data_IF_621411458492
#
_entry.id   IF_621411458492
#
_cell.length_a   1.000
_cell.length_b   1.000
_cell.length_c   1.000
_cell.angle_alpha   90.00
_cell.angle_beta   90.00
_cell.angle_gamma   90.00
#
_symmetry.space_group_name_H-M   'P 1'
#
loop_
_entity.id
_entity.type
_entity.pdbx_description
1 polymer ?
#
# COMPACT_ATOMS: atom_id res chain seq x y z
N UNK A 1 -9.64 -34.41 -27.88
CA UNK A 1 -8.18 -33.64 -27.79
C UNK A 1 -7.93 -32.20 -28.21
N UNK A 2 -8.46 -31.18 -28.72
CA UNK A 2 -8.30 -30.03 -29.09
C UNK A 2 -8.20 -29.24 -27.65
N UNK A 3 -9.60 -29.32 -27.01
CA UNK A 3 -9.58 -28.62 -25.84
C UNK A 3 -9.15 -28.32 -24.75
N UNK A 4 -8.27 -29.35 -24.64
CA UNK A 4 -7.31 -29.42 -23.55
C UNK A 4 -6.31 -28.62 -23.87
N UNK A 5 -5.17 -28.37 -25.58
CA UNK A 5 -4.51 -27.53 -26.05
C UNK A 5 -4.89 -25.92 -25.57
N UNK A 6 -6.72 -26.00 -26.07
CA UNK A 6 -6.47 -24.08 -25.85
C UNK A 6 -6.71 -23.64 -24.07
N UNK A 7 -7.38 -24.59 -23.28
CA UNK A 7 -7.18 -24.44 -22.24
C UNK A 7 -5.69 -24.12 -21.14
N UNK A 8 -5.02 -25.33 -21.92
CA UNK A 8 -2.82 -24.98 -21.76
C UNK A 8 -2.72 -23.73 -22.40
N UNK A 9 -3.15 -23.26 -23.69
CA UNK A 9 -2.70 -21.83 -24.13
C UNK A 9 -2.98 -21.13 -23.24
N UNK A 10 -4.35 -21.02 -22.65
CA UNK A 10 -4.77 -19.86 -22.22
C UNK A 10 -4.32 -19.87 -20.43
N UNK A 11 -4.25 -20.60 -19.60
CA UNK A 11 -3.56 -20.91 -18.61
C UNK A 11 -1.84 -20.70 -18.53
N UNK A 12 -1.27 -20.55 -19.80
CA UNK A 12 0.34 -20.04 -19.97
C UNK A 12 0.48 -18.45 -20.37
N UNK A 13 -0.87 -18.14 -21.40
CA UNK A 13 -0.81 -16.39 -21.34
C UNK A 13 -1.52 -16.07 -20.46
N UNK A 14 -2.37 -16.44 -19.14
CA UNK A 14 -2.72 -16.52 -17.77
C UNK A 14 -1.34 -16.06 -16.78
N UNK A 15 -0.70 -16.95 -16.62
CA UNK A 15 0.80 -17.14 -16.07
C UNK A 15 1.61 -16.30 -16.80
N UNK A 16 2.10 -16.26 -18.08
CA UNK A 16 2.88 -15.18 -18.43
C UNK A 16 2.34 -13.52 -17.87
N UNK A 17 0.60 -13.41 -18.21
CA UNK A 17 0.49 -12.03 -17.91
C UNK A 17 0.65 -12.00 -15.57
N UNK A 18 0.19 -13.12 -15.16
CA UNK A 18 1.02 -13.43 -13.91
C UNK A 18 1.99 -12.91 -13.41
N UNK A 19 2.74 -13.13 -14.68
CA UNK A 19 4.53 -12.77 -13.90
C UNK A 19 4.81 -11.03 -13.83
N UNK A 20 4.63 -11.45 -12.27
CA UNK A 20 5.13 -9.85 -11.69
C UNK A 20 6.51 -9.49 -12.26
N UNK A 21 6.31 -8.02 -12.45
CA UNK A 21 7.60 -7.66 -12.87
C UNK A 21 8.47 -7.17 -12.16
N UNK A 22 9.95 -7.35 -12.25
CA UNK A 22 10.78 -6.29 -11.41
C UNK A 22 11.03 -4.64 -12.27
N UNK A 23 10.08 -4.03 -11.59
CA UNK A 23 10.23 -2.59 -11.55
C UNK A 23 10.58 -2.75 -9.88
N UNK A 24 12.29 -1.72 -9.99
CA UNK A 24 12.22 -1.02 -8.57
C UNK A 24 12.08 -0.05 -7.69
N UNK A 25 10.90 -0.56 -6.80
CA UNK A 25 10.06 0.52 -6.01
C UNK A 25 10.76 1.19 -4.96
N UNK A 26 11.16 2.46 -5.27
CA UNK A 26 11.28 3.43 -3.90
C UNK A 26 10.44 3.34 -2.96
N UNK A 27 10.66 2.82 -1.90
CA UNK A 27 9.88 2.88 -0.40
C UNK A 27 10.55 4.35 0.07
N UNK A 28 9.38 5.44 0.04
CA UNK A 28 9.58 6.37 1.19
C UNK A 28 9.66 5.96 2.78
N UNK A 29 10.16 6.78 3.21
CA UNK A 29 10.24 6.29 4.96
C UNK A 29 9.41 6.23 5.29
N UNK A 30 9.45 4.93 6.17
CA UNK A 30 8.32 4.16 6.80
C UNK A 30 8.05 5.29 8.20
N UNK A 31 6.25 5.37 8.47
CA UNK A 31 5.83 5.56 9.56
C UNK A 31 5.54 4.94 10.19
N UNK A 32 5.97 4.75 11.47
CA UNK A 32 5.92 3.50 12.23
C UNK A 32 5.19 4.58 13.89
N UNK A 33 4.13 3.93 14.59
CA UNK A 33 3.55 4.07 15.96
C UNK A 33 2.86 2.80 16.60
N UNK A 34 3.63 2.94 17.85
CA UNK A 34 3.52 1.97 18.42
C UNK A 34 1.91 2.10 19.63
N UNK A 35 1.14 1.29 20.22
CA UNK A 35 -0.06 1.88 21.22
C UNK A 35 -1.18 2.95 20.89
N UNK A 36 -0.77 3.33 19.43
CA UNK A 36 -1.75 4.27 18.49
C UNK A 36 -3.32 3.64 18.59
N UNK A 37 -4.11 4.69 18.05
CA UNK A 37 -5.62 4.30 17.44
C UNK A 37 -5.61 4.90 16.00
N UNK A 38 -6.95 4.60 15.86
CA UNK A 38 -7.58 4.55 14.32
C UNK A 38 -7.13 6.14 13.36
N UNK A 39 -7.85 6.95 14.47
CA UNK A 39 -7.79 8.28 14.18
C UNK A 39 -6.34 8.47 14.06
N UNK A 40 -5.26 8.67 14.27
CA UNK A 40 -4.12 8.80 14.27
C UNK A 40 -3.61 8.40 12.77
N UNK A 41 -3.87 7.13 12.24
CA UNK A 41 -3.62 6.23 11.75
C UNK A 41 -4.29 7.27 10.30
N UNK A 42 -5.51 7.30 10.29
CA UNK A 42 -6.35 7.80 8.93
C UNK A 42 -6.02 9.55 9.17
N UNK A 43 -5.25 9.98 9.97
CA UNK A 43 -4.70 11.47 10.03
C UNK A 43 -3.14 11.48 9.03
N UNK A 44 -2.31 10.43 8.75
CA UNK A 44 -1.74 10.09 9.10
C UNK A 44 -1.59 9.56 7.29
N UNK A 45 -2.22 8.83 6.74
CA UNK A 45 -2.97 8.24 5.63
C UNK A 45 -3.12 9.63 4.63
N UNK A 46 -4.03 10.94 5.45
CA UNK A 46 -4.12 12.31 4.84
C UNK A 46 -3.09 13.01 4.69
N UNK A 47 -2.41 12.73 5.28
CA UNK A 47 -1.04 13.72 5.80
C UNK A 47 -0.08 13.48 4.41
N UNK A 48 -0.18 11.74 3.78
CA UNK A 48 1.10 11.59 2.60
C UNK A 48 0.48 11.97 1.20
N UNK A 49 -1.18 12.28 1.22
CA UNK A 49 -1.15 12.80 0.31
C UNK A 49 -1.82 14.83 0.19
N UNK A 50 -1.83 15.28 1.58
CA UNK A 50 -2.23 16.43 1.74
C UNK A 50 -0.97 17.58 1.71
N UNK A 51 0.55 16.99 1.67
CA UNK A 51 1.63 17.17 1.30
C UNK A 51 2.01 18.09 0.03
N UNK A 52 0.74 17.33 -0.93
CA UNK A 52 1.14 17.73 -2.26
C UNK A 52 0.17 18.75 -2.35
N UNK A 53 -0.90 19.22 -1.73
CA UNK A 53 -1.97 20.28 -2.16
C UNK A 53 -1.60 21.47 -1.51
N UNK A 54 -0.77 21.60 -0.49
CA UNK A 54 -0.22 23.04 0.29
C UNK A 54 0.88 23.21 -1.00
N UNK A 55 1.93 22.38 -1.42
CA UNK A 55 2.81 22.94 -2.29
C UNK A 55 2.02 23.50 -3.67
N UNK A 56 0.52 23.94 -4.20
CA UNK A 56 -0.09 24.20 -5.03
C UNK A 56 -0.20 25.61 -5.27
N UNK A 57 0.30 26.26 -3.84
CA UNK A 57 0.26 27.65 -3.43
C UNK A 57 1.03 28.73 -3.39
N UNK A 58 2.41 28.52 -3.21
CA UNK A 58 3.36 29.32 -2.99
C UNK A 58 4.35 29.50 -4.23
N UNK A 59 4.92 30.85 -4.48
CA UNK A 59 6.29 30.76 -5.41
C UNK A 59 7.18 30.43 -4.65
N UNK A 60 7.44 29.66 -5.90
CA UNK A 60 9.60 29.07 -5.61
C UNK A 60 10.43 29.98 -4.72
N UNK A 61 10.84 29.72 -3.48
CA UNK A 61 11.62 30.04 -2.85
C UNK A 61 12.69 28.88 -2.44
N UNK A 62 13.88 28.54 -3.21
CA UNK A 62 14.61 27.70 -2.12
C UNK A 62 14.71 26.37 -1.17
N UNK A 63 14.30 25.16 -1.43
CA UNK A 63 14.44 24.12 -0.44
C UNK A 63 13.74 22.73 -0.64
N UNK A 64 13.90 21.78 -1.60
CA UNK A 64 13.47 20.82 -1.61
C UNK A 64 12.71 20.10 -1.43
N UNK A 65 11.80 20.78 -1.91
CA UNK A 65 10.39 20.08 -2.51
C UNK A 65 10.30 19.39 -3.93
N UNK A 66 10.03 18.44 -4.32
CA UNK A 66 10.47 17.75 -5.64
C UNK A 66 9.47 17.79 -6.12
N UNK A 67 8.76 18.91 -6.61
CA UNK A 67 7.87 19.07 -7.30
C UNK A 67 8.49 18.71 -8.87
N UNK A 68 7.43 18.08 -8.98
CA UNK A 68 7.46 17.33 -10.84
C UNK A 68 7.43 18.99 -11.73
N UNK A 69 8.69 18.61 -12.77
CA UNK A 69 8.46 19.49 -14.06
C UNK A 69 6.99 20.52 -13.82
N UNK A 70 6.08 19.76 -13.97
CA UNK A 70 4.71 20.17 -14.22
C UNK A 70 4.03 20.58 -12.81
N UNK A 71 4.39 20.58 -11.21
CA UNK A 71 3.67 21.34 -10.75
C UNK A 71 2.21 20.17 -10.31
N UNK A 72 2.29 18.67 -10.90
CA UNK A 72 1.15 18.20 -10.32
C UNK A 72 1.83 16.82 -9.02
N UNK A 73 1.09 16.66 -8.55
CA UNK A 73 1.17 15.15 -7.17
C UNK A 73 1.44 13.99 -8.13
N UNK A 74 2.35 13.40 -7.76
CA UNK A 74 2.95 11.65 -8.16
C UNK A 74 1.33 11.70 -8.04
N UNK A 75 0.85 10.57 -9.36
CA UNK A 75 -0.29 9.72 -9.34
C UNK A 75 -0.48 8.31 -8.44
N UNK A 76 -1.73 9.09 -7.41
CA UNK A 76 -2.17 8.04 -6.42
C UNK A 76 -2.94 6.91 -7.18
N UNK A 77 -2.80 5.91 -7.01
CA UNK A 77 -3.34 4.22 -7.27
C UNK A 77 -4.52 4.31 -6.02
N UNK A 78 -5.73 4.84 -6.28
CA UNK A 78 -6.85 4.96 -5.08
C UNK A 78 -8.06 4.19 -5.74
N UNK A 79 -7.81 3.56 -6.59
CA UNK A 79 -8.99 2.00 -7.99
C UNK A 79 -9.68 0.90 -6.25
N UNK A 80 -8.57 0.79 -5.68
CA UNK A 80 -8.67 -1.00 -5.13
C UNK A 80 -8.24 -0.33 -3.59
N UNK A 81 -8.68 -1.11 -2.51
CA UNK A 81 -8.11 -0.97 -1.45
C UNK A 81 -7.98 -2.99 -1.50
N UNK A 82 -7.24 -3.75 -1.09
CA UNK A 82 -6.53 -4.90 -0.92
C UNK A 82 -6.25 -5.33 0.57
N UNK A 83 -7.28 -5.81 1.51
CA UNK A 83 -7.65 -6.20 2.73
C UNK A 83 -7.00 -7.71 2.79
N UNK A 84 -5.68 -8.17 4.13
CA UNK A 84 -5.59 -9.05 4.10
C UNK A 84 -4.88 -9.13 5.55
N UNK A 85 -5.83 -10.17 6.26
CA UNK A 85 -5.44 -10.52 7.27
C UNK A 85 -4.49 -11.82 7.75
N UNK A 86 -3.93 -11.82 8.72
CA UNK A 86 -2.37 -13.13 8.64
C UNK A 86 -2.58 -13.04 10.48
N UNK A 87 -2.04 -14.28 10.76
CA UNK A 87 -1.65 -14.66 12.14
C UNK A 87 -0.30 -14.23 12.17
N UNK A 88 0.47 -13.62 13.33
CA UNK A 88 1.94 -13.72 13.05
C UNK A 88 2.76 -12.81 11.93
N UNK A 89 3.84 -12.37 12.69
CA UNK A 89 4.17 -11.48 11.87
C UNK A 89 5.12 -12.17 10.27
N UNK A 90 5.48 -13.22 10.55
CA UNK A 90 6.64 -13.85 9.28
C UNK A 90 5.15 -14.07 8.16
N UNK A 91 3.83 -14.20 8.43
CA UNK A 91 2.86 -13.99 7.53
C UNK A 91 2.68 -13.16 6.86
N UNK A 92 2.97 -11.92 7.64
CA UNK A 92 2.91 -10.65 7.10
C UNK A 92 3.38 -9.96 6.26
N UNK A 93 4.99 -10.48 6.52
CA UNK A 93 6.17 -10.17 5.93
C UNK A 93 5.75 -10.99 3.99
N UNK A 94 5.61 -12.28 4.57
CA UNK A 94 5.41 -12.84 3.14
C UNK A 94 4.23 -12.04 2.02
N UNK A 95 3.02 -12.11 2.93
CA UNK A 95 2.05 -11.19 1.88
C UNK A 95 2.29 -9.98 1.76
N UNK A 96 3.90 -8.82 2.40
CA UNK A 96 3.99 -7.84 1.69
C UNK A 96 4.68 -8.12 0.75
N UNK A 97 5.61 -8.67 0.89
CA UNK A 97 6.64 -9.49 -0.47
C UNK A 97 5.79 -9.82 -1.72
N UNK A 98 4.57 -10.53 -1.66
CA UNK A 98 3.68 -10.96 -2.54
C UNK A 98 3.09 -9.71 -3.12
N UNK A 99 2.61 -8.93 -2.10
CA UNK A 99 1.76 -7.54 -2.89
C UNK A 99 2.82 -6.36 -3.58
N UNK A 100 4.28 -6.60 -2.82
CA UNK A 100 4.95 -5.34 -4.06
C UNK A 100 5.21 -6.52 -5.38
N UNK A 101 5.49 -7.52 -5.27
CA UNK A 101 5.48 -8.03 -6.63
C UNK A 101 4.20 -7.19 -7.54
N UNK A 102 3.30 -7.59 -7.31
CA UNK A 102 1.84 -7.22 -7.23
C UNK A 102 1.88 -5.65 -7.82
N UNK A 103 2.47 -4.99 -6.85
CA UNK A 103 2.02 -3.01 -7.04
C UNK A 103 2.54 -2.66 -8.31
N UNK A 104 3.42 -3.13 -9.32
CA UNK A 104 4.05 -2.42 -10.40
C UNK A 104 2.97 -2.49 -11.71
N UNK A 105 1.69 -3.68 -11.59
CA UNK A 105 0.40 -3.90 -12.33
C UNK A 105 -0.10 -3.58 -12.17
N UNK A 106 -0.78 -4.01 -10.43
CA UNK A 106 -1.86 -3.87 -9.96
C UNK A 106 -1.36 -2.53 -8.64
N UNK A 107 -1.04 -1.38 -8.61
CA UNK A 107 -0.90 -0.49 -7.63
C UNK A 107 -2.44 -0.29 -7.05
N UNK A 108 -2.05 -0.40 -5.58
CA UNK A 108 -3.65 -0.30 -4.95
C UNK A 108 -2.99 -0.27 -3.50
N UNK A 109 -3.83 0.37 -2.70
CA UNK A 109 -3.69 0.56 -1.10
C UNK A 109 -3.69 -1.12 -0.74
N UNK A 110 -2.84 -1.56 0.07
CA UNK A 110 -2.89 -3.09 1.37
C UNK A 110 -2.47 -2.34 2.56
N UNK A 111 -3.56 -3.04 3.13
CA UNK A 111 -3.63 -3.15 4.20
C UNK A 111 -3.66 -4.61 4.92
N UNK A 112 -2.25 -4.97 5.81
CA UNK A 112 -2.33 -6.15 5.97
C UNK A 112 -2.56 -5.88 7.69
N UNK A 113 -3.00 -7.01 8.34
CA UNK A 113 -4.18 -6.73 9.91
C UNK A 113 -3.43 -8.13 10.49
N UNK A 114 -2.40 -7.90 10.96
CA UNK A 114 -1.87 -8.89 11.81
C UNK A 114 -2.85 -9.28 13.39
N UNK A 115 -3.17 -10.21 13.55
CA UNK A 115 -4.42 -10.28 14.44
C UNK A 115 -3.33 -10.93 15.20
N UNK A 116 -3.14 -10.61 16.89
CA UNK A 116 -3.32 -11.65 17.72
C UNK A 116 -4.10 -11.38 18.89
N UNK A 117 -5.08 -12.76 18.71
CA UNK A 117 -6.01 -13.08 19.24
C UNK A 117 -5.83 -13.36 20.96
N UNK A 118 -4.69 -13.99 21.25
CA UNK A 118 -3.76 -14.19 22.83
C UNK A 118 -3.16 -13.59 23.11
N UNK A 119 -2.48 -12.03 23.04
CA UNK A 119 -2.29 -11.13 23.98
C UNK A 119 -2.88 -10.76 24.58
N UNK A 120 -2.48 -10.81 26.09
CA UNK A 120 -3.30 -10.04 27.25
C UNK A 120 -3.26 -8.72 27.31
N UNK A 121 -2.67 -7.77 26.57
CA UNK A 121 -2.99 -6.57 27.06
C UNK A 121 -3.56 -5.97 25.20
N UNK A 122 -4.51 -5.14 25.65
CA UNK A 122 -4.91 -4.35 23.84
C UNK A 122 -3.74 -3.55 23.54
N UNK A 123 -3.92 -3.01 22.20
CA UNK A 123 -2.59 -2.33 21.87
C UNK A 123 -2.86 -2.45 20.00
N UNK A 124 -2.91 -1.40 19.51
CA UNK A 124 -2.71 -1.25 18.04
C UNK A 124 -1.26 -0.39 17.27
N UNK A 125 -0.82 -1.08 16.82
CA UNK A 125 0.68 -0.66 16.48
C UNK A 125 0.05 -0.24 14.53
N UNK A 126 1.26 0.26 14.15
CA UNK A 126 0.77 1.01 13.02
C UNK A 126 2.35 0.63 12.32
N UNK A 127 2.47 0.42 11.02
CA UNK A 127 3.29 1.10 10.16
C UNK A 127 2.93 1.17 8.43
N UNK A 128 3.36 2.77 7.78
CA UNK A 128 2.73 3.05 6.73
C UNK A 128 4.21 3.61 5.90
N UNK A 129 4.22 2.78 4.47
CA UNK A 129 4.77 2.65 3.89
C UNK A 129 4.27 3.53 2.07
N UNK A 130 5.19 4.29 1.73
CA UNK A 130 4.59 4.62 0.61
C UNK A 130 5.19 3.94 -0.51
N UNK A 131 5.14 3.39 -1.75
CA UNK A 131 5.82 2.43 -2.94
C UNK A 131 5.39 3.57 -4.32
N UNK A 132 6.38 4.07 -4.63
CA UNK A 132 6.30 4.72 -6.05
C UNK A 132 7.16 4.00 -7.07
N UNK A 133 6.84 4.16 -8.28
CA UNK A 133 7.53 3.49 -9.77
C UNK A 133 7.14 3.99 -10.70
N UNK A 134 7.96 4.10 -11.77
CA UNK A 134 7.58 5.19 -13.41
C UNK A 134 7.13 4.22 -14.02
N UNK A 135 5.52 5.46 -14.30
CA UNK A 135 4.54 4.60 -15.69
C UNK A 135 5.28 4.28 -16.55
N UNK A 136 5.60 3.05 -17.31
CA UNK A 136 6.11 2.74 -18.51
C UNK A 136 6.03 3.48 -19.82
N UNK A 137 4.37 4.66 -19.47
CA UNK A 137 3.76 4.87 -20.37
C UNK A 137 4.01 6.21 -20.34
N UNK A 138 4.21 7.05 -19.41
CA UNK A 138 4.96 8.44 -19.59
C UNK A 138 6.05 8.70 -18.67
N UNK A 139 6.86 9.62 -19.83
CA UNK A 139 8.49 10.03 -19.36
C UNK A 139 8.16 10.68 -17.52
N UNK A 140 8.80 10.54 -16.62
CA UNK A 140 8.87 11.23 -15.40
C UNK A 140 7.37 10.81 -14.23
N UNK A 141 6.80 10.29 -14.92
CA UNK A 141 5.34 10.40 -14.14
C UNK A 141 5.72 9.11 -13.27
N UNK A 142 5.47 9.11 -11.74
CA UNK A 142 5.32 7.86 -11.00
C UNK A 142 4.23 7.48 -10.65
N UNK A 143 3.75 6.68 -10.11
CA UNK A 143 2.44 6.00 -9.79
C UNK A 143 3.01 5.39 -8.43
N UNK A 144 2.42 5.93 -7.21
CA UNK A 144 2.42 5.80 -5.93
C UNK A 144 1.32 4.83 -5.08
N UNK A 145 1.63 3.75 -4.46
CA UNK A 145 0.53 3.45 -3.71
C UNK A 145 0.99 2.81 -2.34
N UNK A 146 -0.01 2.94 -1.25
CA UNK A 146 0.26 2.56 0.16
C UNK A 146 0.20 1.21 0.72
N UNK A 147 1.01 1.10 1.62
CA UNK A 147 1.16 -0.04 2.54
C UNK A 147 0.78 0.27 3.60
N UNK A 148 -0.42 -0.53 4.36
CA UNK A 148 -0.33 -0.10 5.56
C UNK A 148 -0.27 -1.48 6.39
N UNK A 149 0.56 -2.04 7.58
CA UNK A 149 0.28 -2.56 8.36
C UNK A 149 0.08 -2.40 9.69
N UNK A 150 -1.33 -2.98 10.04
CA UNK A 150 -1.61 -2.88 11.53
C UNK A 150 -0.91 -3.74 12.41
N UNK A 151 -0.91 -4.00 13.61
CA UNK A 151 -0.40 -5.15 14.17
C UNK A 151 -1.86 -5.16 15.72
N UNK A 152 -2.66 -5.76 15.69
CA UNK A 152 -3.74 -5.52 16.21
C UNK A 152 -3.86 -6.50 17.49
N UNK A 153 -3.61 -6.15 18.77
CA UNK A 153 -3.58 -7.00 20.39
C UNK A 153 -4.79 -6.60 20.80
N UNK A 154 -5.60 -8.19 21.59
CA UNK A 154 -6.50 -7.88 22.54
C UNK A 154 -7.91 -8.04 21.86
N UNK A 155 -8.44 -6.88 22.28
CA UNK A 155 -10.26 -7.34 22.27
C UNK A 155 -10.10 -6.46 20.75
N UNK A 156 -9.63 -5.83 19.92
CA UNK A 156 -9.89 -5.21 18.80
C UNK A 156 -9.65 -6.30 17.61
N UNK A 157 -8.80 -7.38 18.18
CA UNK A 157 -8.39 -8.45 17.06
C UNK A 157 -9.53 -9.15 16.66
N UNK A 158 -10.69 -8.91 17.14
CA UNK A 158 -11.74 -10.09 17.28
C UNK A 158 -12.76 -8.90 16.46
N UNK A 159 -12.59 -8.04 16.13
CA UNK A 159 -13.28 -6.69 15.46
C UNK A 159 -12.35 -5.86 14.34
N UNK A 160 -11.72 -6.68 14.07
CA UNK A 160 -11.22 -6.08 12.77
C UNK A 160 -11.62 -5.42 11.69
N UNK A 161 -13.11 -5.57 11.49
CA UNK A 161 -13.71 -4.86 10.38
C UNK A 161 -14.62 -3.36 11.07
N UNK A 162 -14.25 -2.94 11.92
CA UNK A 162 -14.07 -1.93 12.77
C UNK A 162 -12.99 -1.31 12.81
N UNK A 163 -11.96 -1.91 13.05
CA UNK A 163 -10.59 -1.19 12.74
C UNK A 163 -10.10 -1.01 10.87
N UNK A 164 -10.63 -1.68 10.42
CA UNK A 164 -10.47 -1.21 9.08
C UNK A 164 -11.07 -0.32 8.15
N UNK A 165 -12.52 -0.51 8.72
CA UNK A 165 -12.89 0.51 7.51
C UNK A 165 -13.12 1.75 7.50
N UNK A 166 -12.91 3.01 8.51
CA UNK A 166 -12.06 4.04 8.76
C UNK A 166 -11.00 4.33 7.89
N UNK A 167 -10.50 3.43 7.22
CA UNK A 167 -9.07 3.48 6.51
C UNK A 167 -9.25 3.42 4.85
N UNK A 168 -10.39 3.25 4.99
CA UNK A 168 -10.89 2.61 3.09
C UNK A 168 -11.19 3.99 2.09
N UNK A 169 -10.94 5.11 2.31
CA UNK A 169 -10.93 6.63 1.86
C UNK A 169 -10.39 6.09 0.45
#
# INVERSE_FOLDING_TARGET
>A
MASRSAAQRELAVHRRLMEFGDAESLATPVWEAKGTNVETIEAQLGRLWGASEAATTTPATDGEARVTEKGLPHARASVLNLIVTVVGADAAERVVQTLMSLGVRHPSRAIVLVADHESRGDALDARISTHCHVAPAMEDERICYEEVILTIRGEAAEHLSGVVAPLLI
#
